data_IF_778979504488
#
_entry.id   IF_778979504488
#
_cell.length_a   1.000
_cell.length_b   1.000
_cell.length_c   1.000
_cell.angle_alpha   90.00
_cell.angle_beta   90.00
_cell.angle_gamma   90.00
#
_symmetry.space_group_name_H-M   'P 1'
#
loop_
_entity.id
_entity.type
_entity.pdbx_description
1 polymer ?
#
# COMPACT_ATOMS: atom_id res chain seq x y z
N UNK A 1 22.01 -31.96 21.47
CA UNK A 1 21.07 -30.71 20.86
C UNK A 1 21.11 -30.91 19.45
N UNK A 2 19.77 -31.19 18.85
CA UNK A 2 19.68 -31.39 17.51
C UNK A 2 19.25 -29.81 16.88
N UNK A 3 20.46 -29.38 15.99
CA UNK A 3 20.39 -28.18 15.38
C UNK A 3 19.68 -28.13 14.16
N UNK A 4 18.13 -27.54 14.29
CA UNK A 4 17.52 -27.68 13.17
C UNK A 4 17.98 -27.13 11.93
N UNK A 5 17.81 -26.81 10.97
CA UNK A 5 17.96 -26.34 9.86
C UNK A 5 16.79 -25.53 9.07
N UNK A 6 16.80 -24.50 8.56
CA UNK A 6 15.93 -24.23 8.12
C UNK A 6 15.18 -24.70 7.05
N UNK A 7 15.89 -25.18 6.15
CA UNK A 7 15.56 -26.47 5.13
C UNK A 7 14.89 -27.83 5.94
N UNK A 8 15.37 -28.31 7.60
CA UNK A 8 14.22 -29.19 8.17
C UNK A 8 13.27 -28.53 8.52
N UNK A 9 12.90 -27.36 8.69
CA UNK A 9 11.62 -27.03 9.01
C UNK A 9 10.59 -26.75 7.94
N UNK A 10 11.10 -26.28 7.15
CA UNK A 10 10.33 -25.81 5.33
C UNK A 10 10.00 -27.15 5.23
N UNK A 11 10.60 -28.55 5.14
CA UNK A 11 10.24 -29.98 4.87
C UNK A 11 9.53 -30.82 5.41
N UNK A 12 9.50 -30.06 7.03
CA UNK A 12 8.44 -30.81 7.76
C UNK A 12 6.58 -29.80 7.69
N UNK A 13 7.24 -28.45 6.85
CA UNK A 13 5.67 -27.74 6.69
C UNK A 13 4.76 -28.29 6.55
N UNK A 14 3.59 -28.78 6.70
CA UNK A 14 2.28 -29.09 6.61
C UNK A 14 1.83 -28.25 5.37
N UNK A 15 1.71 -26.78 5.90
CA UNK A 15 1.30 -25.83 5.15
C UNK A 15 1.68 -24.63 5.21
N UNK A 16 1.84 -23.88 4.53
CA UNK A 16 2.99 -22.71 4.05
C UNK A 16 1.56 -21.33 4.16
N UNK A 17 1.21 -20.31 4.75
CA UNK A 17 0.61 -19.62 3.91
C UNK A 17 1.23 -18.70 3.47
N UNK A 18 1.46 -17.93 2.32
CA UNK A 18 1.80 -16.99 1.66
C UNK A 18 0.89 -15.56 1.17
N UNK A 19 1.43 -14.72 2.18
CA UNK A 19 0.71 -13.13 1.46
C UNK A 19 1.25 -13.34 -0.36
N UNK A 20 -0.34 -12.51 -0.38
CA UNK A 20 -0.47 -11.80 -1.95
C UNK A 20 -1.31 -12.53 -2.23
N UNK A 21 -1.42 -12.68 -4.13
CA UNK A 21 -2.54 -13.15 -4.98
C UNK A 21 -1.27 -13.99 -5.87
N UNK A 22 -1.84 -14.88 -6.64
CA UNK A 22 -1.09 -15.34 -7.38
C UNK A 22 -1.18 -14.09 -8.61
N UNK A 23 -2.09 -13.20 -9.00
CA UNK A 23 -2.29 -12.65 -9.74
C UNK A 23 -1.30 -11.24 -9.65
N UNK A 24 -0.74 -10.83 -8.67
CA UNK A 24 0.12 -9.65 -7.96
C UNK A 24 1.25 -10.22 -8.01
N UNK A 25 2.06 -11.54 -7.83
CA UNK A 25 3.47 -11.99 -7.65
C UNK A 25 4.03 -12.80 -9.18
N UNK A 26 4.09 -11.43 -10.10
CA UNK A 26 5.16 -11.71 -11.35
C UNK A 26 4.06 -12.77 -12.06
N UNK A 27 3.54 -13.16 -12.16
CA UNK A 27 1.85 -13.97 -12.56
C UNK A 27 2.07 -15.27 -11.75
N UNK A 28 0.98 -16.06 -12.27
CA UNK A 28 0.78 -17.37 -11.93
C UNK A 28 1.75 -18.27 -12.02
N UNK A 29 2.55 -18.85 -10.74
CA UNK A 29 3.51 -19.68 -10.73
C UNK A 29 3.16 -20.98 -10.40
N UNK A 30 3.61 -22.15 -10.63
CA UNK A 30 3.21 -23.49 -9.85
C UNK A 30 3.95 -23.35 -8.57
N UNK A 31 3.20 -23.63 -7.66
CA UNK A 31 3.19 -23.81 -6.35
C UNK A 31 3.21 -25.00 -5.49
N UNK A 32 3.78 -25.89 -4.70
CA UNK A 32 3.73 -26.84 -4.36
C UNK A 32 2.30 -27.05 -3.07
N UNK A 33 1.71 -27.94 -3.68
CA UNK A 33 0.40 -28.13 -3.29
C UNK A 33 0.14 -27.75 -1.24
N UNK A 34 1.23 -27.40 -1.24
CA UNK A 34 0.81 -27.45 0.57
C UNK A 34 1.06 -25.63 0.51
N UNK A 35 1.16 -25.40 -0.35
CA UNK A 35 1.41 -23.92 -0.46
C UNK A 35 0.13 -23.02 -0.92
N UNK A 36 -0.58 -22.08 0.13
CA UNK A 36 -1.65 -21.15 0.06
C UNK A 36 -1.09 -19.84 0.19
N UNK A 37 -2.12 -19.12 -1.28
CA UNK A 37 -2.17 -17.69 -0.68
C UNK A 37 -3.28 -17.16 0.07
N UNK A 38 -2.98 -16.08 0.49
CA UNK A 38 -3.90 -15.92 1.49
C UNK A 38 -4.49 -14.48 1.25
N UNK A 39 -4.16 -13.92 0.29
CA UNK A 39 -4.21 -12.53 -0.22
C UNK A 39 -3.68 -11.86 0.16
N UNK A 40 -4.45 -10.71 0.22
CA UNK A 40 -3.71 -9.43 1.30
C UNK A 40 -4.19 -8.70 2.47
N UNK A 41 -3.81 -10.18 3.41
CA UNK A 41 -4.32 -10.46 4.86
C UNK A 41 -4.29 -9.14 5.55
N UNK A 42 -3.27 -7.82 5.23
CA UNK A 42 -3.53 -6.94 6.88
C UNK A 42 -4.28 -5.57 5.82
N UNK A 43 -4.88 -5.82 4.98
CA UNK A 43 -5.97 -4.89 4.78
C UNK A 43 -7.41 -5.32 5.37
N UNK A 44 -7.54 -4.04 5.68
CA UNK A 44 -8.99 -3.91 6.27
C UNK A 44 -9.89 -2.71 6.11
N UNK A 45 -10.99 -2.59 6.53
CA UNK A 45 -12.03 -1.78 6.00
C UNK A 45 -11.20 -0.09 6.92
N UNK A 46 -11.28 1.06 6.48
CA UNK A 46 -10.34 2.44 7.09
C UNK A 46 -11.38 2.72 8.09
N UNK A 47 -10.69 3.02 9.07
CA UNK A 47 -11.21 3.57 10.38
C UNK A 47 -11.11 5.34 10.38
N UNK A 48 -11.93 5.74 11.01
CA UNK A 48 -12.04 7.67 11.31
C UNK A 48 -10.46 7.63 12.12
N UNK A 49 -10.10 8.72 10.77
CA UNK A 49 -9.34 9.60 11.02
C UNK A 49 -9.03 9.91 12.66
N UNK A 50 -7.98 10.61 13.49
CA UNK A 50 -7.45 11.76 14.33
C UNK A 50 -8.35 12.73 14.21
N UNK A 51 -9.26 13.55 14.66
CA UNK A 51 -9.80 14.79 14.41
C UNK A 51 -8.93 15.75 13.35
N UNK A 52 -7.79 16.15 13.65
CA UNK A 52 -6.84 17.09 13.09
C UNK A 52 -6.37 16.33 11.53
N UNK A 53 -6.56 14.94 11.59
CA UNK A 53 -6.13 14.92 10.07
C UNK A 53 -7.69 14.41 9.55
N UNK A 54 -8.44 13.86 10.12
CA UNK A 54 -9.78 13.76 9.30
C UNK A 54 -10.42 15.33 8.79
N UNK A 55 -10.32 16.30 9.68
CA UNK A 55 -10.36 17.75 9.46
C UNK A 55 -9.74 18.00 7.84
N UNK A 56 -8.04 18.07 8.60
CA UNK A 56 -6.96 18.13 6.99
C UNK A 56 -7.66 17.39 5.66
N UNK A 57 -8.24 16.13 5.69
CA UNK A 57 -8.63 15.40 4.60
C UNK A 57 -9.48 16.07 4.33
N UNK A 58 -11.10 16.06 4.55
CA UNK A 58 -12.26 16.14 4.58
C UNK A 58 -12.04 17.76 4.14
N UNK A 59 -11.50 18.50 3.96
CA UNK A 59 -10.84 20.06 3.82
C UNK A 59 -10.42 19.96 2.42
N UNK A 60 -10.16 19.67 1.92
CA UNK A 60 -8.85 18.81 0.46
C UNK A 60 -9.94 18.60 -0.52
N UNK A 61 -10.60 19.64 -1.10
CA UNK A 61 -11.30 20.11 -2.31
C UNK A 61 -10.99 19.42 -3.47
N UNK A 62 -9.83 19.26 -4.00
CA UNK A 62 -8.52 19.28 -4.92
C UNK A 62 -8.71 17.56 -4.70
N UNK A 63 -8.84 16.92 -3.34
CA UNK A 63 -7.43 15.69 -2.79
C UNK A 63 -6.67 15.86 -2.29
N UNK A 64 -5.98 15.05 -2.02
CA UNK A 64 -4.76 14.74 -1.05
C UNK A 64 -4.22 14.10 -1.56
N UNK A 65 -2.62 13.87 -2.31
CA UNK A 65 -1.86 13.46 -2.61
C UNK A 65 -1.29 12.80 -1.36
N UNK A 66 -0.84 11.52 -0.93
CA UNK A 66 0.17 10.66 0.12
C UNK A 66 1.23 10.48 -0.04
N UNK A 67 2.35 11.00 0.60
CA UNK A 67 3.18 10.32 0.20
C UNK A 67 3.76 9.74 1.56
N UNK A 68 4.82 8.23 1.22
CA UNK A 68 5.35 7.77 2.23
C UNK A 68 6.32 6.56 1.09
N UNK A 69 7.59 7.23 2.24
CA UNK A 69 9.00 6.24 1.28
C UNK A 69 8.63 5.54 2.58
N UNK A 70 7.90 4.98 3.15
CA UNK A 70 8.12 3.83 4.78
C UNK A 70 8.94 3.76 5.88
N UNK A 71 9.19 2.53 6.06
CA UNK A 71 10.49 3.02 7.31
C UNK A 71 11.94 3.37 7.02
N UNK A 72 12.10 2.96 5.41
CA UNK A 72 13.32 2.70 4.92
C UNK A 72 14.14 3.90 4.69
N UNK A 73 13.74 5.02 4.23
CA UNK A 73 14.23 6.26 3.62
C UNK A 73 14.58 7.10 4.91
N UNK A 74 15.32 6.96 5.33
CA UNK A 74 15.23 8.63 6.34
C UNK A 74 15.06 10.27 5.70
N UNK A 75 14.68 10.69 6.17
CA UNK A 75 14.83 12.01 5.34
C UNK A 75 16.00 13.00 5.35
N UNK A 76 17.33 12.14 6.81
CA UNK A 76 18.52 12.85 6.52
C UNK A 76 18.92 12.29 5.14
N UNK A 77 18.34 11.21 5.13
CA UNK A 77 19.43 10.20 3.61
C UNK A 77 18.67 10.52 2.31
N UNK A 78 18.13 11.63 2.25
CA UNK A 78 17.77 12.27 1.27
C UNK A 78 18.70 13.08 0.78
N UNK A 79 18.96 12.69 -0.67
CA UNK A 79 19.97 13.76 -1.29
C UNK A 79 18.74 15.32 -1.86
N UNK A 80 20.17 16.28 -1.81
CA UNK A 80 19.41 17.71 -1.51
C UNK A 80 18.57 18.62 -2.33
N UNK A 81 19.31 17.40 -4.45
CA UNK A 81 18.90 17.97 -5.29
C UNK A 81 17.38 17.22 -5.36
N UNK A 82 17.00 15.76 -4.69
CA UNK A 82 15.81 15.34 -4.64
C UNK A 82 14.83 15.84 -3.75
N UNK A 83 15.26 16.08 -2.51
CA UNK A 83 14.11 17.22 -1.79
C UNK A 83 14.16 18.69 -2.56
N UNK A 84 14.85 19.28 -3.39
CA UNK A 84 14.77 20.18 -4.20
C UNK A 84 13.36 20.04 -4.98
N UNK A 85 13.30 19.23 -5.70
CA UNK A 85 12.86 18.66 -7.32
C UNK A 85 11.60 18.37 -6.50
N UNK A 86 11.16 17.76 -4.95
CA UNK A 86 10.23 16.80 -4.68
C UNK A 86 9.32 18.44 -4.25
N UNK A 87 10.11 19.41 -3.32
CA UNK A 87 9.57 20.19 -2.82
C UNK A 87 9.14 21.58 -3.72
N UNK A 88 9.42 21.37 -5.20
CA UNK A 88 9.18 22.40 -6.38
C UNK A 88 7.71 21.38 -6.82
N UNK A 89 7.69 20.51 -7.41
CA UNK A 89 6.79 19.76 -7.94
C UNK A 89 5.19 19.82 -6.98
N UNK A 90 5.86 19.66 -5.21
CA UNK A 90 4.32 19.75 -4.37
C UNK A 90 4.12 20.84 -4.71
N UNK A 91 4.62 22.26 -4.37
CA UNK A 91 4.42 23.32 -4.30
C UNK A 91 3.27 23.34 -6.10
N UNK A 92 3.87 22.96 -6.79
CA UNK A 92 2.81 23.76 -8.32
C UNK A 92 1.63 22.61 -8.43
N UNK A 93 1.11 21.67 -7.28
CA UNK A 93 0.01 20.96 -7.42
C UNK A 93 -1.03 21.35 -5.98
N UNK A 94 -2.73 21.74 -7.02
CA UNK A 94 -3.54 21.99 -6.75
C UNK A 94 -3.87 21.36 -5.12
N UNK A 95 -4.02 20.21 -5.38
CA UNK A 95 -3.80 19.37 -4.64
C UNK A 95 -3.00 19.31 -3.03
N UNK A 96 -3.67 18.88 -1.65
CA UNK A 96 -2.90 18.91 -0.62
C UNK A 96 -1.73 18.04 -0.68
N UNK A 97 -0.78 18.13 -0.49
CA UNK A 97 0.52 16.62 0.05
C UNK A 97 0.26 16.84 1.50
N UNK A 98 0.17 15.44 2.06
CA UNK A 98 0.62 14.82 3.47
C UNK A 98 1.20 13.70 3.10
N UNK A 99 2.83 14.45 3.61
CA UNK A 99 3.80 13.60 4.00
C UNK A 99 4.31 12.59 5.19
N UNK A 100 4.61 11.12 5.09
CA UNK A 100 5.32 10.71 6.00
C UNK A 100 6.58 11.72 6.43
N UNK A 101 7.05 12.07 7.46
CA UNK A 101 8.58 12.63 7.63
C UNK A 101 9.28 12.84 9.00
N UNK A 102 10.49 12.24 9.63
CA UNK A 102 10.66 12.31 10.98
C UNK A 102 10.51 13.95 11.15
N UNK A 103 10.28 14.84 10.73
CA UNK A 103 10.46 16.56 11.32
C UNK A 103 9.29 17.22 10.59
N UNK A 104 8.68 18.11 11.82
CA UNK A 104 7.11 18.72 11.49
C UNK A 104 7.25 19.77 10.38
N UNK A 105 8.56 19.90 9.83
CA UNK A 105 9.08 21.06 8.96
C UNK A 105 10.70 20.62 8.21
N UNK A 106 9.87 21.28 6.59
CA UNK A 106 11.40 21.14 6.19
C UNK A 106 11.76 22.75 5.61
N UNK A 107 12.79 23.28 5.21
CA UNK A 107 13.43 24.17 4.67
C UNK A 107 12.83 24.40 3.03
N UNK A 108 11.85 25.45 2.62
CA UNK A 108 11.29 26.02 1.18
C UNK A 108 10.15 25.15 1.02
N UNK A 109 9.77 24.56 2.40
CA UNK A 109 8.41 23.48 2.60
C UNK A 109 6.82 24.56 1.86
N UNK A 110 6.60 23.75 0.79
CA UNK A 110 4.92 24.33 -0.19
C UNK A 110 4.48 24.42 1.03
N UNK A 111 3.34 25.77 1.11
CA UNK A 111 1.91 25.57 2.00
C UNK A 111 0.91 24.76 1.63
N UNK A 112 0.63 24.05 0.45
CA UNK A 112 -0.23 23.01 0.47
C UNK A 112 0.54 21.51 1.31
N UNK A 113 1.97 21.55 1.64
CA UNK A 113 2.92 20.49 2.25
C UNK A 113 2.35 20.67 3.55
N UNK A 114 2.04 19.43 4.33
CA UNK A 114 1.85 18.98 5.52
C UNK A 114 2.63 17.61 5.86
N UNK A 115 3.63 18.15 7.07
CA UNK A 115 4.55 17.23 7.47
C UNK A 115 3.50 16.39 8.61
N UNK A 116 4.02 15.00 8.61
CA UNK A 116 3.62 14.42 10.55
C UNK A 116 4.62 13.00 10.11
N UNK A 117 5.03 12.85 11.83
CA UNK A 117 5.89 11.74 11.63
C UNK A 117 5.64 10.36 11.67
N UNK A 118 3.90 10.41 12.18
CA UNK A 118 3.02 9.04 11.79
C UNK A 118 1.76 9.55 10.95
N UNK A 119 1.66 8.10 10.27
CA UNK A 119 0.27 8.66 9.35
C UNK A 119 -0.20 7.35 9.35
N UNK A 120 -1.46 7.08 9.86
CA UNK A 120 -2.47 5.66 9.97
C UNK A 120 -2.80 5.42 7.93
N UNK A 121 -1.82 5.10 7.60
CA UNK A 121 -2.06 4.78 5.98
C UNK A 121 -3.14 4.34 6.00
N UNK A 122 -3.73 2.74 5.97
CA UNK A 122 -4.80 2.44 5.29
C UNK A 122 -6.09 3.35 5.37
N UNK A 123 -6.11 3.94 6.79
CA UNK A 123 -7.03 4.63 7.07
C UNK A 123 -6.75 6.14 6.15
N UNK A 124 -5.74 6.35 5.96
CA UNK A 124 -5.86 7.52 5.12
C UNK A 124 -5.97 7.27 3.41
N UNK A 125 -5.25 6.09 2.94
CA UNK A 125 -5.81 5.00 1.31
C UNK A 125 -6.92 5.40 1.39
N UNK A 126 -7.80 4.79 2.30
CA UNK A 126 -9.26 5.21 2.16
C UNK A 126 -9.99 5.75 2.05
N UNK A 127 -9.57 7.27 2.68
CA UNK A 127 -10.46 8.13 2.67
C UNK A 127 -10.51 8.39 1.35
N UNK A 128 -12.23 9.21 0.64
CA UNK A 128 -12.34 9.35 -0.33
C UNK A 128 -11.65 10.72 -1.00
N UNK A 129 -11.03 11.43 0.04
CA UNK A 129 -10.25 12.65 -1.17
C UNK A 129 -8.51 12.03 -1.09
N UNK A 130 -8.05 10.69 -1.24
CA UNK A 130 -6.97 10.14 -0.90
C UNK A 130 -6.99 9.86 -2.12
N UNK A 131 -6.64 11.05 -3.37
CA UNK A 131 -6.40 10.97 -5.14
C UNK A 131 -5.28 9.93 -5.43
N UNK A 132 -4.11 10.23 -4.62
CA UNK A 132 -2.63 9.30 -5.12
C UNK A 132 -1.82 8.80 -4.12
N UNK A 133 -0.90 7.41 -4.53
CA UNK A 133 0.12 7.71 -3.48
C UNK A 133 1.48 7.74 -4.05
N UNK A 134 2.08 8.06 -3.35
CA UNK A 134 3.58 8.40 -3.94
C UNK A 134 4.41 7.34 -3.19
N UNK A 135 4.36 6.20 -3.52
CA UNK A 135 4.90 5.46 -2.71
C UNK A 135 6.64 5.05 -2.76
N UNK A 136 7.49 4.35 -1.91
CA UNK A 136 8.59 3.88 -2.30
C UNK A 136 8.38 2.01 -3.34
N UNK A 137 7.34 1.62 -2.81
CA UNK A 137 6.48 0.32 -3.58
C UNK A 137 7.02 -0.95 -2.22
N UNK A 138 7.14 -0.40 -1.67
CA UNK A 138 7.22 -2.04 -0.75
C UNK A 138 6.29 -2.48 -0.35
N UNK A 139 6.26 -3.58 -0.52
CA UNK A 139 5.13 -5.06 -0.92
C UNK A 139 3.69 -4.49 -0.11
N UNK A 140 3.86 -4.11 1.17
CA UNK A 140 2.58 -4.29 1.83
C UNK A 140 1.71 -2.73 1.35
N UNK A 141 2.67 -1.56 1.00
CA UNK A 141 1.82 -0.08 0.89
C UNK A 141 1.33 -0.45 -0.31
N UNK A 142 2.20 -1.72 -1.52
CA UNK A 142 1.28 -1.84 -2.76
C UNK A 142 0.37 -1.94 -2.68
N UNK A 143 0.02 -3.42 -1.53
CA UNK A 143 -1.13 -3.92 -1.17
C UNK A 143 -2.32 -3.02 -0.73
N UNK A 144 -1.81 -2.61 0.29
CA UNK A 144 -2.65 -1.51 0.93
C UNK A 144 -3.38 -0.48 0.11
N UNK A 145 -2.37 -0.11 -1.01
CA UNK A 145 -3.33 0.91 -2.28
C UNK A 145 -4.15 0.20 -3.20
N UNK A 146 -4.00 -1.18 -2.96
CA UNK A 146 -4.65 -1.48 -4.10
C UNK A 146 -6.00 -2.12 -3.63
N UNK A 147 -6.02 -2.54 -2.40
CA UNK A 147 -7.31 -2.69 -1.53
C UNK A 147 -7.72 -1.40 -1.26
N UNK A 148 -7.30 -0.29 -1.25
CA UNK A 148 -8.25 1.24 -1.07
C UNK A 148 -8.13 2.16 -2.62
N UNK A 149 -8.27 1.39 -3.79
CA UNK A 149 -7.71 1.76 -5.09
C UNK A 149 -7.43 3.25 -4.95
N UNK A 150 -6.39 3.30 -4.61
CA UNK A 150 -5.41 4.63 -4.64
C UNK A 150 -4.47 4.09 -5.69
N UNK A 151 -4.15 5.01 -7.09
CA UNK A 151 -3.78 5.20 -7.88
C UNK A 151 -2.08 5.49 -7.25
N UNK A 152 -0.81 4.69 -7.72
CA UNK A 152 0.16 4.95 -7.31
C UNK A 152 1.48 5.59 -8.08
N UNK A 153 2.17 6.34 -7.66
CA UNK A 153 3.48 6.87 -8.03
C UNK A 153 4.40 6.25 -7.45
N UNK A 154 5.07 4.84 -8.17
CA UNK A 154 5.89 4.22 -7.23
C UNK A 154 7.43 4.80 -7.38
N UNK A 155 8.30 4.96 -6.58
CA UNK A 155 9.76 5.31 -6.76
C UNK A 155 10.22 5.22 -5.56
N UNK A 156 10.80 3.08 -5.96
CA UNK A 156 11.51 2.58 -5.67
C UNK A 156 12.75 2.72 -5.51
N UNK A 157 13.72 2.25 -4.76
CA UNK A 157 15.02 2.41 -3.72
C UNK A 157 15.94 1.46 -3.68
N UNK A 158 15.50 0.21 -3.33
CA UNK A 158 15.96 -0.82 -2.97
C UNK A 158 15.36 -2.45 -3.08
N UNK A 159 15.84 -3.56 -2.86
CA UNK A 159 15.23 -4.75 -2.83
C UNK A 159 13.81 -5.03 -3.61
N UNK A 160 13.06 -5.56 -3.12
CA UNK A 160 11.86 -6.00 -3.60
C UNK A 160 11.45 -4.69 -4.31
N UNK A 161 11.41 -3.79 -4.05
CA UNK A 161 10.64 -2.51 -4.37
C UNK A 161 10.73 -2.37 -5.99
N UNK A 162 11.74 -2.56 -6.75
CA UNK A 162 12.04 -2.78 -8.56
C UNK A 162 11.32 -3.47 -8.52
N UNK A 163 10.64 -4.57 -8.08
CA UNK A 163 9.97 -5.53 -9.26
C UNK A 163 8.36 -4.99 -8.80
N UNK A 164 8.44 -4.92 -7.30
CA UNK A 164 6.90 -3.88 -6.99
C UNK A 164 6.54 -2.98 -7.86
N UNK A 165 7.76 -2.53 -8.10
CA UNK A 165 7.39 -1.20 -8.89
C UNK A 165 6.52 -1.62 -10.86
N UNK A 166 7.49 -2.25 -10.99
CA UNK A 166 7.58 -3.28 -12.60
C UNK A 166 5.86 -3.78 -12.07
N UNK A 167 5.23 -4.35 -11.21
CA UNK A 167 4.26 -4.89 -11.23
C UNK A 167 3.00 -3.87 -11.34
N UNK A 168 3.28 -2.55 -10.75
CA UNK A 168 2.46 -1.58 -10.35
C UNK A 168 2.28 -0.80 -11.72
N UNK A 169 3.21 -0.66 -12.65
CA UNK A 169 2.93 -0.41 -14.01
C UNK A 169 2.52 -1.92 -15.29
N UNK A 170 2.51 -2.69 -14.72
CA UNK A 170 1.98 -3.93 -15.73
C UNK A 170 0.85 -3.85 -15.48
N UNK A 171 0.21 -3.74 -13.85
CA UNK A 171 -1.51 -3.80 -13.58
C UNK A 171 -1.94 -2.62 -13.89
N UNK A 172 -1.35 -1.53 -14.35
CA UNK A 172 -1.84 -0.50 -15.34
C UNK A 172 -2.77 0.41 -13.54
N UNK A 173 -1.90 0.07 -12.90
CA UNK A 173 -2.35 0.35 -11.05
C UNK A 173 -1.92 1.59 -11.16
N UNK A 174 -0.28 2.35 -11.85
CA UNK A 174 0.40 3.53 -11.79
C UNK A 174 1.39 3.55 -12.35
N UNK A 175 2.45 4.67 -12.37
CA UNK A 175 3.84 4.74 -12.91
C UNK A 175 5.08 4.50 -11.97
N UNK A 176 6.23 4.37 -12.30
CA UNK A 176 7.67 4.41 -11.71
C UNK A 176 8.56 5.40 -12.47
N UNK A 177 8.88 6.24 -11.16
CA UNK A 177 10.04 6.78 -11.71
C UNK A 177 11.22 6.06 -10.09
N UNK A 178 12.55 5.82 -10.36
CA UNK A 178 13.45 5.54 -9.48
C UNK A 178 13.66 6.51 -8.52
N UNK A 179 13.71 6.46 -7.72
CA UNK A 179 14.20 7.18 -6.45
C UNK A 179 15.65 8.23 -6.90
N UNK A 180 16.98 7.41 -7.15
CA UNK A 180 17.77 8.08 -7.64
C UNK A 180 17.52 9.24 -8.85
N UNK A 181 16.68 9.23 -9.74
CA UNK A 181 16.45 9.24 -10.88
C UNK A 181 15.39 10.63 -10.76
N UNK A 182 15.06 10.47 -10.26
CA UNK A 182 13.86 11.85 -9.54
C UNK A 182 14.48 13.26 -9.88
N UNK A 183 14.00 13.90 -11.24
CA UNK A 183 13.69 15.16 -11.53
C UNK A 183 12.34 15.75 -11.28
N UNK A 184 12.55 17.46 -11.41
CA UNK A 184 11.21 18.24 -11.33
C UNK A 184 10.43 17.47 -12.69
N UNK A 185 10.66 17.03 -14.28
CA UNK A 185 10.34 17.02 -14.73
C UNK A 185 9.33 15.90 -14.88
N UNK A 186 10.47 14.97 -14.53
CA UNK A 186 9.82 13.40 -14.74
C UNK A 186 8.90 12.99 -13.39
N UNK A 187 9.26 13.55 -12.43
CA UNK A 187 8.48 13.52 -11.05
C UNK A 187 7.20 14.42 -11.64
N UNK A 188 7.27 15.17 -12.30
CA UNK A 188 5.80 15.95 -12.58
C UNK A 188 4.70 15.63 -13.52
N UNK A 189 5.82 14.75 -14.81
CA UNK A 189 5.04 13.81 -16.32
C UNK A 189 4.57 13.09 -15.65
N UNK A 190 5.36 11.92 -14.62
CA UNK A 190 4.78 10.86 -13.69
C UNK A 190 3.59 11.07 -12.74
N UNK A 191 3.49 12.06 -12.49
CA UNK A 191 1.97 12.47 -11.61
C UNK A 191 0.84 12.63 -12.65
N UNK A 192 1.40 13.35 -13.88
CA UNK A 192 0.29 13.89 -14.60
C UNK A 192 -0.24 12.73 -15.09
N UNK A 193 0.71 11.28 -15.84
CA UNK A 193 0.51 10.00 -15.96
C UNK A 193 -0.46 9.17 -14.83
N UNK A 194 -0.11 9.33 -13.53
CA UNK A 194 -0.95 8.91 -12.52
C UNK A 194 -2.48 9.53 -12.56
N UNK A 195 -2.88 10.60 -12.84
CA UNK A 195 -4.12 10.73 -13.47
C UNK A 195 -4.46 11.93 -12.21
N UNK A 196 -3.21 12.59 -11.40
CA UNK A 196 -3.71 13.69 -10.55
C UNK A 196 -4.24 15.01 -10.87
N UNK A 197 -4.46 15.05 -12.25
CA UNK A 197 -4.73 16.26 -12.59
C UNK A 197 -6.28 16.18 -13.66
N UNK A 198 -6.78 15.02 -13.01
CA UNK A 198 -7.99 14.62 -14.20
C UNK A 198 -9.11 14.27 -13.26
N UNK A 199 -9.68 14.54 -14.02
CA UNK A 199 -11.65 14.27 -12.87
C UNK A 199 -11.87 12.34 -13.34
N UNK A 200 -12.36 11.90 -12.81
CA UNK A 200 -13.02 10.48 -12.38
C UNK A 200 -12.44 9.27 -12.94
N UNK A 201 -11.19 9.15 -13.93
CA UNK A 201 -11.02 8.26 -14.84
C UNK A 201 -10.28 7.06 -14.11
N UNK A 202 -9.14 7.57 -13.17
CA UNK A 202 -7.92 6.77 -12.72
C UNK A 202 -8.45 5.70 -11.35
N UNK A 203 -9.66 6.11 -10.62
CA UNK A 203 -10.91 5.51 -9.87
C UNK A 203 -11.22 4.01 -10.82
N UNK A 204 -11.32 4.37 -12.12
CA UNK A 204 -11.96 3.24 -12.72
C UNK A 204 -10.59 2.39 -13.45
N UNK A 205 -9.90 2.71 -13.49
CA UNK A 205 -8.66 1.69 -14.01
C UNK A 205 -8.22 0.58 -12.69
N UNK A 206 -7.96 0.65 -11.19
CA UNK A 206 -7.90 -0.05 -10.49
C UNK A 206 -9.26 -0.51 -10.39
N UNK A 207 -10.65 0.07 -10.41
CA UNK A 207 -11.57 -0.39 -10.29
C UNK A 207 -11.96 -2.11 -10.97
N UNK A 208 -11.15 -1.68 -12.54
CA UNK A 208 -11.00 -2.86 -13.40
C UNK A 208 -10.44 -4.36 -12.87
N UNK A 209 -9.16 -3.84 -12.16
CA UNK A 209 -8.62 -5.10 -11.47
C UNK A 209 -9.02 -5.68 -10.25
N UNK A 210 -10.04 -4.59 -9.74
CA UNK A 210 -10.07 -5.09 -8.15
C UNK A 210 -11.51 -5.50 -8.32
N UNK A 211 -12.03 -5.73 -8.95
CA UNK A 211 -13.61 -6.45 -8.71
C UNK A 211 -13.29 -7.97 -8.17
N UNK A 212 -12.37 -8.49 -7.50
CA UNK A 212 -12.00 -9.11 -6.94
C UNK A 212 -12.77 -8.89 -5.44
N UNK A 213 -13.67 -9.61 -5.10
CA UNK A 213 -14.30 -9.35 -4.03
C UNK A 213 -13.70 -9.09 -2.60
N UNK A 214 -12.91 -8.45 -1.81
CA UNK A 214 -12.62 -8.37 -0.23
C UNK A 214 -13.11 -9.23 0.41
N UNK A 215 -14.53 -9.84 -0.09
CA UNK A 215 -14.41 -11.14 0.68
C UNK A 215 -14.19 -12.71 0.97
N UNK A 216 -12.73 -12.49 -0.28
CA UNK A 216 -12.10 -13.71 -0.39
C UNK A 216 -10.84 -13.20 0.92
N UNK A 217 -10.72 -12.27 1.71
CA UNK A 217 -9.93 -12.08 2.93
C UNK A 217 -11.16 -12.88 4.19
N UNK A 218 -11.70 -13.10 3.91
CA UNK A 218 -13.11 -12.98 4.91
C UNK A 218 -12.75 -15.08 4.87
N UNK A 219 -12.69 -15.19 3.50
CA UNK A 219 -12.79 -17.06 3.22
C UNK A 219 -11.71 -17.73 3.84
N UNK A 220 -10.20 -17.06 4.43
CA UNK A 220 -9.29 -17.58 4.58
C UNK A 220 -9.10 -17.62 6.58
N UNK A 221 -9.57 -16.53 6.51
CA UNK A 221 -10.29 -16.41 8.22
C UNK A 221 -10.91 -17.56 9.00
N UNK A 222 -11.92 -18.12 7.63
CA UNK A 222 -12.68 -19.34 7.86
C UNK A 222 -12.63 -21.11 7.72
N UNK A 223 -10.76 -20.87 7.14
CA UNK A 223 -9.92 -22.02 7.19
C UNK A 223 -9.17 -21.98 7.97
N UNK A 224 -8.89 -20.82 8.26
CA UNK A 224 -7.82 -20.79 9.59
C UNK A 224 -8.38 -21.29 10.86
N UNK A 225 -9.73 -20.63 11.26
CA UNK A 225 -10.73 -21.08 11.73
C UNK A 225 -11.31 -22.91 12.01
N UNK A 226 -11.31 -23.27 10.94
CA UNK A 226 -11.50 -24.53 10.68
C UNK A 226 -10.32 -25.44 10.55
N UNK A 227 -9.12 -25.20 10.39
CA UNK A 227 -8.06 -25.82 10.93
C UNK A 227 -7.82 -25.71 12.06
N UNK A 228 -7.80 -24.61 13.16
CA UNK A 228 -7.89 -24.68 14.61
C UNK A 228 -8.56 -25.62 15.05
N UNK A 229 -9.52 -25.81 14.96
CA UNK A 229 -10.49 -26.16 15.63
C UNK A 229 -10.47 -27.90 15.56
N UNK A 230 -10.17 -28.64 14.85
CA UNK A 230 -9.83 -29.99 14.52
C UNK A 230 -8.24 -30.23 15.66
N UNK A 231 -7.87 -29.70 16.48
CA UNK A 231 -7.58 -29.99 17.15
C UNK A 231 -7.85 -29.94 18.84
N UNK A 232 -8.78 -29.65 19.41
CA UNK A 232 -9.33 -30.24 20.53
C UNK A 232 -10.17 -28.54 20.90
N UNK A 233 -11.46 -28.72 20.77
CA UNK A 233 -12.77 -28.76 21.79
C UNK A 233 -14.26 -28.20 21.48
N UNK A 234 -14.84 -29.41 21.22
CA UNK A 234 -16.19 -29.31 22.08
C UNK A 234 -16.79 -28.19 22.12
N UNK A 235 -17.38 -27.23 21.23
CA UNK A 235 -18.48 -26.60 21.80
C UNK A 235 -18.98 -25.81 20.82
N UNK A 236 -19.97 -26.09 20.24
CA UNK A 236 -20.71 -26.61 19.03
C UNK A 236 -21.72 -24.68 18.95
N UNK A 237 -21.58 -23.83 20.58
CA UNK A 237 -22.72 -22.74 20.07
C UNK A 237 -22.31 -21.15 19.77
N UNK A 238 -21.16 -21.61 19.47
CA UNK A 238 -20.45 -19.45 19.47
C UNK A 238 -20.09 -19.50 17.68
N UNK A 239 -20.77 -20.46 16.91
CA UNK A 239 -20.13 -19.68 15.08
C UNK A 239 -21.69 -19.73 14.51
N UNK A 240 -22.93 -19.69 15.01
CA UNK A 240 -24.18 -19.21 14.44
C UNK A 240 -24.04 -17.69 14.46
N UNK A 241 -23.23 -17.14 15.69
CA UNK A 241 -23.49 -15.42 15.92
C UNK A 241 -22.41 -14.75 15.46
N UNK A 242 -21.67 -15.40 14.52
CA UNK A 242 -20.42 -14.75 13.64
C UNK A 242 -20.96 -14.77 12.29
N UNK A 243 -21.34 -15.32 11.53
CA UNK A 243 -21.66 -15.27 10.13
C UNK A 243 -23.38 -13.92 9.63
N UNK A 244 -23.63 -13.41 10.91
CA UNK A 244 -24.62 -12.26 10.45
C UNK A 244 -24.28 -11.52 11.10
N UNK A 245 -23.27 -10.16 10.26
CA UNK A 245 -22.96 -9.47 10.59
C UNK A 245 -22.56 -8.92 9.48
#
# INVERSE_FOLDING_TARGET
MIRLTIEDLESESSLVLCQGTPLIMNGMRPVPPNIVYCGMMQCREPQPLPPDLQQFMDAATEGVVYVSFGSVLQGSQVPQDKKEALMKVFGSLKQKVLMKWETERMEEQPSNLTLKKFLPQQDILGHHNCVAFITHAGYLSFEESLCHRVPMLATPICYDQFDNAAEIESLGVGRSVKFTDITENNLKQALVEVNINFEGESRALSCRLLRLPVKLCKTFYLIFTVFTWDQGENSTDNVSSMLIN
#
